data_IF_612514100559
#
_entry.id   IF_612514100559
#
_cell.length_a   1.000
_cell.length_b   1.000
_cell.length_c   1.000
_cell.angle_alpha   90.00
_cell.angle_beta   90.00
_cell.angle_gamma   90.00
#
_symmetry.space_group_name_H-M   'P 1'
#
loop_
_entity.id
_entity.type
_entity.pdbx_description
1 polymer ?
#
# COMPACT_ATOMS: atom_id res chain seq x y z
N UNK A 1 -57.40 4.30 11.32
CA UNK A 1 -56.88 3.12 10.40
C UNK A 1 -55.24 3.59 11.02
N UNK A 2 -54.29 2.77 11.90
CA UNK A 2 -53.07 3.33 12.46
C UNK A 2 -51.68 2.19 11.38
N UNK A 3 -51.22 2.94 10.40
CA UNK A 3 -50.03 2.30 9.72
C UNK A 3 -48.94 1.89 10.75
N UNK A 4 -48.66 0.64 10.59
CA UNK A 4 -47.53 0.10 11.42
C UNK A 4 -46.72 0.27 10.41
N UNK A 5 -45.68 1.13 10.70
CA UNK A 5 -44.01 0.87 10.10
C UNK A 5 -43.53 -0.16 10.41
N UNK A 6 -43.20 -0.85 9.65
CA UNK A 6 -42.37 -2.13 10.03
C UNK A 6 -41.07 -0.89 9.83
N UNK A 7 -40.18 -1.17 10.94
CA UNK A 7 -38.60 -1.24 11.20
C UNK A 7 -37.98 -1.73 10.44
N UNK A 8 -37.78 -1.62 8.87
CA UNK A 8 -36.56 -2.57 8.28
C UNK A 8 -35.17 -2.87 9.67
N UNK A 9 -34.67 -3.99 10.09
CA UNK A 9 -34.39 -4.37 10.94
C UNK A 9 -33.14 -4.10 9.90
N UNK A 10 -31.76 -3.32 10.03
CA UNK A 10 -30.47 -3.63 9.53
C UNK A 10 -29.88 -4.73 9.64
N UNK A 11 -29.39 -5.80 8.63
CA UNK A 11 -29.12 -6.53 9.33
C UNK A 11 -27.77 -6.65 9.97
N UNK A 12 -27.21 -7.36 10.67
CA UNK A 12 -26.45 -7.65 11.64
C UNK A 12 -24.99 -7.32 11.04
N UNK A 13 -24.14 -7.14 11.64
CA UNK A 13 -22.62 -6.88 11.40
C UNK A 13 -21.95 -8.00 11.34
N UNK A 14 -21.41 -9.07 10.38
CA UNK A 14 -20.60 -9.80 10.67
C UNK A 14 -20.06 -9.87 12.12
N UNK A 15 -19.53 -11.09 12.88
CA UNK A 15 -18.72 -11.22 14.26
C UNK A 15 -17.41 -10.98 13.54
N UNK A 16 -16.30 -9.76 14.17
CA UNK A 16 -15.33 -9.36 13.81
C UNK A 16 -14.20 -11.38 14.17
N UNK A 17 -13.44 -11.61 13.05
CA UNK A 17 -12.68 -12.36 13.20
C UNK A 17 -11.81 -12.09 14.02
N UNK A 18 -11.00 -11.32 14.45
CA UNK A 18 -10.34 -10.41 15.21
C UNK A 18 -10.50 -9.15 15.83
N UNK A 19 -10.03 -8.49 17.23
CA UNK A 19 -10.21 -7.49 17.33
C UNK A 19 -9.94 -6.32 16.37
N UNK A 20 -8.87 -6.73 15.97
CA UNK A 20 -7.86 -5.51 15.54
C UNK A 20 -8.03 -5.11 13.93
N UNK A 21 -9.32 -5.98 13.56
CA UNK A 21 -9.96 -5.77 12.06
C UNK A 21 -11.26 -4.56 12.43
N UNK A 22 -11.61 -3.98 11.20
CA UNK A 22 -13.06 -3.77 10.91
C UNK A 22 -13.35 -4.33 9.95
N UNK A 23 -14.95 -3.90 10.14
CA UNK A 23 -15.82 -4.03 8.64
C UNK A 23 -15.85 -3.24 7.94
N UNK A 24 -15.75 -3.51 6.33
CA UNK A 24 -15.83 -2.70 5.80
C UNK A 24 -17.20 -2.96 4.37
N UNK A 25 -18.43 -2.64 4.12
CA UNK A 25 -19.42 -3.07 4.11
C UNK A 25 -19.64 -3.40 2.61
N UNK A 26 -18.44 -3.29 2.12
CA UNK A 26 -18.85 -3.40 0.36
C UNK A 26 -19.40 -2.03 0.10
N UNK A 27 -19.57 -2.40 -1.75
CA UNK A 27 -20.83 -1.12 -1.95
C UNK A 27 -19.72 -0.77 -3.86
N UNK A 28 -20.64 0.01 -4.22
CA UNK A 28 -20.46 0.70 -5.50
C UNK A 28 -19.28 2.11 -5.30
N UNK A 29 -18.31 2.13 -5.97
CA UNK A 29 -17.36 3.38 -5.90
C UNK A 29 -16.67 4.07 -7.20
N UNK A 30 -16.78 5.09 -7.25
CA UNK A 30 -15.65 5.73 -8.24
C UNK A 30 -14.32 5.12 -8.36
N UNK A 31 -13.80 4.12 -8.92
CA UNK A 31 -12.17 3.69 -9.27
C UNK A 31 -11.55 4.24 -9.59
N UNK A 32 -10.51 4.98 -9.17
CA UNK A 32 -9.25 5.96 -10.12
C UNK A 32 -9.56 7.30 -10.49
N UNK A 33 -8.94 8.02 -10.88
CA UNK A 33 -8.68 9.38 -11.27
C UNK A 33 -8.91 10.09 -12.39
N UNK A 34 -9.43 10.94 -13.00
CA UNK A 34 -8.95 11.40 -13.86
C UNK A 34 -8.16 12.56 -14.11
N UNK A 35 -7.58 13.04 -13.27
CA UNK A 35 -7.34 14.03 -12.79
C UNK A 35 -5.80 14.20 -12.46
N UNK A 36 -5.16 13.36 -12.33
CA UNK A 36 -3.37 13.15 -11.70
C UNK A 36 -3.02 12.43 -12.83
N UNK A 37 -2.41 11.14 -12.34
CA UNK A 37 -1.48 10.22 -12.88
C UNK A 37 -2.00 9.66 -13.64
N UNK A 38 -1.79 8.89 -15.55
CA UNK A 38 -1.91 9.04 -16.66
C UNK A 38 -2.42 7.52 -15.92
N UNK A 39 -1.94 6.34 -15.31
CA UNK A 39 -2.07 5.16 -14.47
C UNK A 39 -2.96 4.91 -13.55
N UNK A 40 -3.93 6.51 -13.02
CA UNK A 40 -5.17 5.93 -12.61
C UNK A 40 -6.29 5.95 -13.37
N UNK A 41 -6.36 6.76 -14.24
CA UNK A 41 -7.04 7.12 -15.41
C UNK A 41 -7.70 5.16 -16.11
N UNK A 42 -8.93 5.41 -16.98
CA UNK A 42 -9.72 6.33 -16.68
C UNK A 42 -10.33 6.00 -14.67
N UNK A 43 -11.34 6.98 -14.37
CA UNK A 43 -12.17 6.56 -13.59
C UNK A 43 -12.93 6.08 -14.02
N UNK A 44 -13.36 4.55 -13.14
CA UNK A 44 -14.75 4.26 -13.76
C UNK A 44 -15.30 3.60 -12.95
N UNK A 45 -16.61 3.20 -12.52
CA UNK A 45 -17.78 2.43 -11.41
C UNK A 45 -17.05 1.22 -11.51
N UNK A 46 -16.44 0.80 -9.90
CA UNK A 46 -16.91 -0.86 -9.44
C UNK A 46 -17.18 -0.92 -8.33
N UNK A 47 -17.47 -2.21 -7.97
CA UNK A 47 -18.06 -2.81 -6.98
C UNK A 47 -17.49 -3.75 -6.19
N UNK A 48 -17.48 -3.78 -4.48
CA UNK A 48 -16.44 -4.70 -4.23
C UNK A 48 -17.59 -5.20 -2.86
N UNK A 49 -17.59 -6.82 -2.74
CA UNK A 49 -17.76 -7.05 -1.58
C UNK A 49 -17.77 -6.81 -0.21
N UNK A 50 -18.18 -7.15 0.75
CA UNK A 50 -17.88 -7.13 2.39
C UNK A 50 -16.79 -7.27 2.50
N UNK A 51 -15.90 -7.11 3.27
CA UNK A 51 -14.39 -8.15 3.91
C UNK A 51 -13.91 -7.00 5.26
N UNK A 52 -13.40 -8.05 5.93
CA UNK A 52 -12.87 -7.05 7.12
C UNK A 52 -11.15 -7.13 6.53
N UNK A 53 -10.69 -5.28 7.04
CA UNK A 53 -9.84 -4.89 7.18
C UNK A 53 -8.83 -5.39 8.37
N UNK A 54 -7.47 -5.02 8.20
CA UNK A 54 -6.63 -4.74 9.70
C UNK A 54 -6.69 -3.22 9.79
N UNK A 55 -6.76 -2.77 11.10
CA UNK A 55 -6.93 -1.50 10.97
C UNK A 55 -6.01 -0.36 10.46
N UNK A 56 -4.63 -1.21 11.09
CA UNK A 56 -3.61 -0.45 10.36
C UNK A 56 -2.67 -1.32 9.39
N UNK A 57 -1.72 -0.61 8.73
CA UNK A 57 -0.62 -1.46 8.31
C UNK A 57 0.24 -2.46 9.34
N UNK A 58 0.18 -3.61 8.77
CA UNK A 58 1.47 -4.80 9.80
C UNK A 58 2.50 -4.04 10.49
N UNK A 59 2.36 -4.17 11.81
CA UNK A 59 3.37 -3.45 12.73
C UNK A 59 4.92 -4.44 12.51
N UNK A 60 6.04 -3.99 13.17
CA UNK A 60 7.21 -4.55 13.25
C UNK A 60 7.33 -5.62 14.35
N UNK A 61 5.95 -5.74 15.58
CA UNK A 61 5.78 -6.24 16.53
C UNK A 61 4.87 -7.73 15.87
N UNK A 62 4.08 -7.02 15.39
CA UNK A 62 3.11 -8.56 14.30
C UNK A 62 4.35 -9.22 13.54
N UNK A 63 5.02 -8.69 12.66
CA UNK A 63 5.93 -9.55 11.81
C UNK A 63 6.79 -10.03 12.77
N UNK A 64 7.56 -9.60 13.54
CA UNK A 64 8.64 -10.33 14.37
C UNK A 64 8.05 -11.17 14.78
N UNK A 65 6.34 -11.40 15.73
CA UNK A 65 6.08 -13.12 16.45
C UNK A 65 5.34 -13.51 14.69
N UNK A 66 5.45 -13.35 13.62
CA UNK A 66 5.16 -14.15 12.53
C UNK A 66 6.86 -14.96 12.60
N UNK A 67 7.38 -13.95 12.25
CA UNK A 67 9.30 -14.51 11.58
C UNK A 67 9.69 -15.61 13.19
N UNK A 68 9.33 -15.18 14.61
CA UNK A 68 9.59 -16.22 15.57
C UNK A 68 9.13 -17.79 15.49
N UNK A 69 7.65 -17.26 15.40
CA UNK A 69 7.07 -18.74 14.58
C UNK A 69 7.29 -19.37 13.73
N UNK A 70 7.75 -19.01 12.76
CA UNK A 70 7.91 -19.39 11.30
C UNK A 70 9.33 -19.85 10.62
N UNK A 71 10.07 -18.93 11.22
CA UNK A 71 11.60 -18.90 11.16
C UNK A 71 11.65 -18.70 9.93
N UNK A 72 10.56 -17.46 9.54
CA UNK A 72 10.49 -16.50 8.13
C UNK A 72 12.08 -15.75 7.71
N UNK A 73 12.66 -16.05 6.65
CA UNK A 73 13.52 -15.07 6.12
C UNK A 73 13.00 -14.55 4.86
N UNK A 74 13.30 -12.98 4.91
CA UNK A 74 13.02 -11.87 3.92
C UNK A 74 13.24 -12.20 2.44
N UNK A 75 12.76 -11.82 1.69
CA UNK A 75 13.57 -11.65 0.29
C UNK A 75 15.00 -10.92 0.62
N UNK A 76 14.68 -9.51 1.52
CA UNK A 76 15.61 -9.11 1.73
C UNK A 76 17.08 -9.40 2.48
N UNK A 77 16.82 -10.47 2.98
CA UNK A 77 17.65 -11.48 4.02
C UNK A 77 18.66 -12.59 3.04
N UNK A 78 18.11 -12.64 1.97
CA UNK A 78 18.28 -13.60 0.63
C UNK A 78 19.01 -13.26 -0.57
N UNK A 79 20.39 -13.06 -0.37
CA UNK A 79 20.77 -13.14 -2.02
C UNK A 79 20.29 -13.15 -3.25
N UNK A 80 19.96 -12.21 -4.51
CA UNK A 80 19.12 -12.07 -5.33
C UNK A 80 19.34 -13.42 -6.58
N UNK A 81 18.78 -13.97 -7.16
CA UNK A 81 19.40 -14.67 -8.06
C UNK A 81 20.07 -14.28 -9.26
N UNK A 82 21.55 -14.33 -9.53
CA UNK A 82 21.64 -13.62 -10.58
C UNK A 82 21.01 -13.92 -12.21
N UNK A 83 20.23 -15.07 -12.32
CA UNK A 83 19.62 -15.44 -13.23
C UNK A 83 18.39 -14.59 -13.34
N UNK A 84 18.04 -13.88 -12.90
CA UNK A 84 16.89 -12.93 -12.62
C UNK A 84 17.27 -11.74 -13.25
N UNK A 85 18.63 -11.77 -12.90
CA UNK A 85 19.27 -9.91 -13.23
C UNK A 85 20.47 -9.62 -13.72
N UNK A 86 20.35 -10.24 -15.25
CA UNK A 86 21.53 -10.31 -16.28
C UNK A 86 22.52 -9.00 -16.24
N UNK A 87 23.69 -8.70 -16.01
CA UNK A 87 24.94 -7.95 -15.87
C UNK A 87 24.46 -6.91 -14.97
N UNK A 88 23.60 -7.25 -13.73
CA UNK A 88 23.73 -6.89 -12.50
C UNK A 88 25.31 -6.95 -11.86
N UNK A 89 25.73 -5.75 -11.38
CA UNK A 89 26.46 -5.87 -10.42
C UNK A 89 27.00 -6.69 -9.32
N UNK A 90 28.26 -7.23 -9.64
CA UNK A 90 28.37 -8.37 -8.45
C UNK A 90 28.31 -8.07 -7.08
N UNK A 91 28.42 -6.58 -6.18
CA UNK A 91 27.77 -6.09 -5.20
C UNK A 91 26.02 -6.28 -4.72
N UNK A 92 25.71 -5.43 -6.26
CA UNK A 92 24.08 -6.02 -5.96
C UNK A 92 23.40 -7.85 -5.56
N UNK A 93 24.31 -8.39 -5.72
CA UNK A 93 24.27 -9.89 -5.59
C UNK A 93 24.07 -10.15 -4.36
N UNK A 94 23.86 -9.38 -3.29
CA UNK A 94 24.26 -9.58 -1.69
C UNK A 94 23.26 -9.66 -1.07
N UNK A 95 22.88 -9.90 0.18
CA UNK A 95 21.38 -9.64 0.60
C UNK A 95 21.46 -8.08 1.37
N UNK A 96 20.54 -7.83 1.36
CA UNK A 96 20.22 -6.07 1.30
C UNK A 96 19.15 -5.63 0.33
N UNK A 97 18.62 -4.11 0.51
CA UNK A 97 17.37 -3.16 0.46
C UNK A 97 17.81 -1.93 -0.21
N UNK A 98 17.02 -1.53 -0.71
CA UNK A 98 16.79 0.12 -1.19
C UNK A 98 16.55 0.95 0.06
N UNK A 99 17.31 1.90 0.46
CA UNK A 99 17.41 2.60 1.33
C UNK A 99 17.40 3.70 0.88
N UNK A 100 16.11 4.65 1.28
CA UNK A 100 16.30 6.02 0.90
C UNK A 100 17.42 6.94 1.40
N UNK A 101 18.21 7.64 1.05
CA UNK A 101 19.08 8.75 2.15
C UNK A 101 19.29 9.90 1.18
N UNK A 102 18.87 10.91 2.27
CA UNK A 102 18.02 12.55 2.13
C UNK A 102 19.78 12.91 1.73
N UNK A 103 19.54 13.85 -0.03
CA UNK A 103 20.51 14.70 -0.21
C UNK A 103 21.11 15.75 0.92
N UNK A 104 22.03 16.30 0.93
CA UNK A 104 22.71 17.24 1.81
C UNK A 104 22.16 18.78 1.02
N UNK A 105 21.83 18.79 -0.26
CA UNK A 105 21.02 19.72 -0.78
C UNK A 105 20.02 19.27 -2.46
N UNK A 106 19.79 19.97 -3.05
CA UNK A 106 19.10 19.66 -4.37
C UNK A 106 20.11 19.25 -5.34
N UNK A 107 19.22 18.17 -6.06
CA UNK A 107 20.03 16.87 -6.76
C UNK A 107 19.14 17.01 -8.06
N UNK A 108 19.55 16.53 -9.23
CA UNK A 108 18.94 15.98 -10.49
C UNK A 108 18.16 14.92 -10.19
N UNK A 109 16.39 15.53 -10.34
CA UNK A 109 15.50 14.55 -10.22
C UNK A 109 15.54 13.48 -11.10
N UNK A 110 15.62 13.93 -12.28
CA UNK A 110 15.73 12.33 -13.30
C UNK A 110 16.56 11.13 -12.95
N UNK A 111 17.81 11.33 -12.17
CA UNK A 111 18.31 10.44 -11.70
C UNK A 111 18.27 10.09 -9.86
N UNK A 112 17.45 9.07 -9.87
CA UNK A 112 16.86 8.38 -8.38
C UNK A 112 18.01 7.91 -7.46
N UNK A 113 18.87 7.91 -8.35
CA UNK A 113 20.37 7.05 -7.81
C UNK A 113 20.81 7.95 -6.30
N UNK A 114 20.29 9.45 -7.10
CA UNK A 114 20.86 11.02 -5.89
C UNK A 114 20.53 10.74 -4.49
N UNK A 115 19.02 9.71 -4.29
CA UNK A 115 18.62 9.39 -3.26
C UNK A 115 17.96 7.93 -2.97
N UNK A 116 18.26 7.18 -3.88
CA UNK A 116 18.20 5.62 -3.63
C UNK A 116 19.38 4.57 -3.36
N UNK A 117 19.54 4.14 -2.91
CA UNK A 117 20.55 3.24 -2.55
C UNK A 117 20.46 2.18 -2.21
N UNK A 118 20.95 0.76 -2.81
CA UNK A 118 20.73 -0.56 -2.19
C UNK A 118 22.08 -0.54 -1.30
N UNK A 119 21.64 -1.05 0.28
CA UNK A 119 22.31 -1.03 1.32
C UNK A 119 22.32 -2.64 1.64
N UNK A 120 23.31 -3.18 1.80
CA UNK A 120 24.11 -4.50 2.21
C UNK A 120 23.71 -4.72 3.40
N UNK A 121 22.59 -5.68 4.04
CA UNK A 121 22.45 -5.95 5.46
C UNK A 121 21.02 -5.23 5.95
N UNK A 122 20.35 -4.26 5.04
CA UNK A 122 19.37 -3.29 5.22
C UNK A 122 18.56 -4.68 5.35
N UNK A 123 17.52 -4.94 6.13
CA UNK A 123 16.34 -5.76 5.87
C UNK A 123 15.30 -5.01 7.05
N UNK A 124 13.94 -5.95 7.55
CA UNK A 124 12.89 -5.27 7.92
C UNK A 124 13.64 -4.88 9.89
N UNK A 125 14.60 -6.16 9.98
CA UNK A 125 15.64 -5.23 11.87
C UNK A 125 16.02 -4.09 11.55
N UNK A 126 16.93 -4.17 10.36
CA UNK A 126 17.44 -2.86 10.33
C UNK A 126 17.64 -1.96 8.90
N UNK A 127 16.49 -1.01 9.19
CA UNK A 127 15.93 -0.33 8.06
C UNK A 127 16.34 0.89 7.42
N UNK A 128 17.83 1.04 7.79
CA UNK A 128 19.21 2.59 7.44
C UNK A 128 19.95 1.36 7.17
N UNK A 129 19.99 -0.30 7.17
CA UNK A 129 21.79 -0.83 7.60
C UNK A 129 22.13 -1.32 8.17
N UNK A 130 22.83 -2.43 8.63
CA UNK A 130 23.28 -2.88 9.49
C UNK A 130 23.19 -2.57 10.63
N UNK A 131 23.85 -1.52 11.23
CA UNK A 131 24.08 -1.09 12.35
C UNK A 131 22.52 -0.13 12.69
N UNK A 132 21.44 -0.13 12.02
CA UNK A 132 20.18 0.50 12.45
C UNK A 132 19.43 -0.90 13.43
N UNK A 133 18.24 -0.64 14.22
CA UNK A 133 17.45 -1.32 14.68
C UNK A 133 16.19 -0.49 14.98
N UNK A 134 14.95 -1.68 14.45
CA UNK A 134 13.94 -1.19 14.86
C UNK A 134 13.51 -1.36 16.71
N UNK A 135 14.46 -1.49 17.95
CA UNK A 135 14.37 -1.51 19.18
C UNK A 135 13.51 -0.13 19.58
N UNK A 136 12.58 -0.27 19.79
CA UNK A 136 11.60 1.13 20.42
C UNK A 136 10.56 1.44 19.21
N UNK A 137 9.98 0.88 17.98
CA UNK A 137 9.44 0.93 17.10
C UNK A 137 8.87 0.06 16.72
N UNK A 138 8.28 -0.68 17.70
CA UNK A 138 6.92 -1.89 17.86
C UNK A 138 5.49 -1.83 17.20
N UNK A 139 4.91 -0.58 17.04
CA UNK A 139 4.21 0.12 16.65
C UNK A 139 4.19 0.99 15.39
N UNK A 140 5.53 0.85 15.04
CA UNK A 140 6.00 1.38 13.26
C UNK A 140 5.49 0.06 11.82
N UNK A 141 5.11 0.60 10.94
CA UNK A 141 4.86 -0.29 10.15
C UNK A 141 6.32 -1.26 9.66
N UNK A 142 6.07 -2.56 9.57
CA UNK A 142 7.20 -3.26 8.84
C UNK A 142 7.53 -2.33 7.43
N UNK A 143 8.80 -2.51 6.76
CA UNK A 143 9.31 -2.08 6.01
C UNK A 143 10.31 -3.15 5.62
N UNK A 144 10.43 -2.91 4.53
CA UNK A 144 11.78 -4.10 3.71
C UNK A 144 11.40 -5.66 3.74
N UNK A 145 9.76 -5.36 2.99
CA UNK A 145 9.00 -6.41 2.86
C UNK A 145 8.80 -6.83 1.13
N UNK A 146 8.80 -7.61 0.54
CA UNK A 146 8.49 -8.06 -0.89
C UNK A 146 7.21 -8.44 -0.85
N UNK A 147 6.78 -8.44 -1.55
CA UNK A 147 5.33 -9.35 -2.30
C UNK A 147 5.19 -10.58 -1.57
N UNK A 148 5.98 -11.87 -1.46
CA UNK A 148 5.85 -12.94 -1.24
C UNK A 148 6.19 -12.94 0.65
N UNK A 149 6.65 -11.89 1.57
CA UNK A 149 6.76 -12.01 2.52
C UNK A 149 5.47 -11.38 3.23
N UNK A 150 4.95 -10.33 2.81
CA UNK A 150 3.57 -10.03 2.83
C UNK A 150 2.45 -11.50 2.61
N UNK A 151 2.33 -11.84 1.51
CA UNK A 151 1.65 -12.84 1.63
C UNK A 151 1.86 -13.78 1.89
N UNK A 152 3.11 -14.46 2.47
CA UNK A 152 3.53 -15.79 3.69
C UNK A 152 3.12 -15.24 4.93
N UNK A 153 2.86 -13.95 5.58
CA UNK A 153 2.65 -13.45 6.65
C UNK A 153 0.94 -13.59 6.90
N UNK A 154 0.71 -12.93 5.55
CA UNK A 154 -1.00 -12.96 5.32
C UNK A 154 -1.80 -14.14 5.83
N UNK A 155 -0.81 -15.43 4.80
CA UNK A 155 -1.35 -16.70 4.46
C UNK A 155 -0.74 -17.75 6.37
N UNK A 156 -0.03 -17.11 7.09
CA UNK A 156 0.03 -17.51 8.72
C UNK A 156 -0.99 -16.97 8.92
N UNK A 157 -1.25 -15.69 8.92
CA UNK A 157 -2.71 -15.26 9.71
C UNK A 157 -3.92 -16.10 9.74
N UNK A 158 -4.25 -16.62 8.51
CA UNK A 158 -5.29 -16.82 8.00
C UNK A 158 -6.26 -16.08 7.06
N UNK A 159 -5.49 -14.60 6.84
CA UNK A 159 -5.76 -13.91 6.39
C UNK A 159 -5.69 -13.95 4.54
N UNK A 160 -5.38 -12.79 4.07
CA UNK A 160 -4.99 -12.36 2.35
C UNK A 160 -4.60 -11.13 2.25
N UNK A 161 -3.81 -10.42 1.81
CA UNK A 161 -3.58 -9.40 0.91
C UNK A 161 -5.00 -8.70 0.22
N UNK A 162 -5.27 -7.45 0.25
CA UNK A 162 -6.24 -7.12 -0.07
C UNK A 162 -5.80 -6.94 -1.93
N UNK A 163 -6.97 -7.07 -3.18
CA UNK A 163 -6.95 -6.60 -4.20
C UNK A 163 -6.81 -4.69 -4.27
N UNK A 164 -6.59 -4.74 -5.30
CA UNK A 164 -6.19 -3.32 -5.43
C UNK A 164 -7.75 -2.51 -5.47
N UNK A 165 -8.46 -2.72 -5.54
CA UNK A 165 -10.14 -1.90 -5.56
C UNK A 165 -10.87 -2.12 -4.38
N UNK A 166 -10.70 -3.21 -3.78
CA UNK A 166 -10.70 -3.51 -2.13
C UNK A 166 -9.89 -2.42 -1.36
N UNK A 167 -8.37 -2.18 -1.77
CA UNK A 167 -8.00 -1.14 -0.70
C UNK A 167 -8.49 -0.08 -1.42
N UNK A 168 -8.53 0.41 -2.70
CA UNK A 168 -9.27 1.59 -2.94
C UNK A 168 -10.46 2.57 -2.47
N UNK A 169 -11.46 1.48 -2.43
CA UNK A 169 -12.52 1.45 -1.74
C UNK A 169 -12.44 1.46 -0.13
N UNK A 170 -11.90 0.55 0.55
CA UNK A 170 -11.56 1.11 2.21
C UNK A 170 -10.66 1.96 2.20
N UNK A 171 -10.03 2.67 1.37
CA UNK A 171 -9.21 3.90 2.00
C UNK A 171 -9.83 5.20 1.35
N UNK A 172 -10.76 4.93 0.49
CA UNK A 172 -12.28 6.01 0.73
C UNK A 172 -13.15 6.08 1.69
N UNK A 173 -13.08 5.23 2.61
CA UNK A 173 -13.82 5.89 3.51
C UNK A 173 -15.26 6.31 3.31
N UNK A 174 -15.79 5.44 2.13
CA UNK A 174 -17.11 6.45 1.39
C UNK A 174 -17.05 7.85 1.45
N UNK A 175 -16.29 8.49 0.81
CA UNK A 175 -16.17 9.64 0.85
C UNK A 175 -15.67 9.51 -1.16
N UNK A 176 -16.87 8.88 -1.82
CA UNK A 176 -16.32 8.92 -3.39
C UNK A 176 -16.18 10.30 -3.91
N UNK A 177 -15.09 9.72 -5.09
CA UNK A 177 -14.54 11.08 -5.89
C UNK A 177 -13.67 11.77 -5.05
N UNK A 178 -13.50 12.21 -3.78
CA UNK A 178 -12.69 12.95 -2.99
C UNK A 178 -11.16 12.67 -3.32
N UNK A 179 -10.21 13.38 -3.04
CA UNK A 179 -8.89 13.44 -3.55
C UNK A 179 -8.26 12.90 -2.53
N UNK A 180 -8.10 13.15 -1.44
CA UNK A 180 -7.77 12.54 -0.10
C UNK A 180 -8.67 11.29 0.85
N UNK A 181 -8.20 10.68 1.63
CA UNK A 181 -9.05 9.75 2.23
C UNK A 181 -9.38 9.97 3.39
N UNK A 182 -9.08 11.34 3.78
CA UNK A 182 -10.26 12.81 4.47
C UNK A 182 -11.54 13.68 3.91
N UNK A 183 -10.94 13.85 2.74
CA UNK A 183 -11.61 14.95 1.85
C UNK A 183 -11.14 15.53 0.89
N UNK A 184 -11.44 16.85 0.62
CA UNK A 184 -10.80 17.39 -0.77
C UNK A 184 -9.48 18.50 -0.38
N UNK A 185 -9.15 18.52 0.38
CA UNK A 185 -8.65 19.58 1.45
C UNK A 185 -7.06 19.15 2.04
N UNK A 186 -6.01 19.12 1.65
CA UNK A 186 -4.78 18.63 1.80
C UNK A 186 -4.60 18.55 3.04
N UNK A 187 -4.39 20.08 4.10
CA UNK A 187 -4.20 19.80 5.20
C UNK A 187 -5.51 21.21 6.03
N UNK A 188 -6.55 20.08 6.10
CA UNK A 188 -7.41 21.00 6.94
C UNK A 188 -7.48 21.34 7.90
N UNK A 189 -7.66 22.80 8.17
CA UNK A 189 -7.16 23.84 9.23
C UNK A 189 -5.85 23.92 9.31
N UNK A 190 -4.51 23.51 8.64
CA UNK A 190 -3.52 23.49 8.31
C UNK A 190 -2.81 22.27 9.43
N UNK A 191 -3.70 21.25 9.63
CA UNK A 191 -3.19 20.16 10.07
C UNK A 191 -2.44 18.92 9.18
N UNK A 192 -1.70 18.65 9.58
CA UNK A 192 -1.24 16.97 8.29
C UNK A 192 -2.63 15.94 8.92
N UNK A 193 -2.79 15.11 8.13
CA UNK A 193 -4.09 14.36 8.21
C UNK A 193 -3.21 12.66 8.00
N UNK A 194 -2.13 12.91 7.39
CA UNK A 194 -1.08 11.92 6.81
C UNK A 194 0.58 11.92 7.14
N UNK A 195 1.37 11.01 7.30
CA UNK A 195 2.81 11.07 7.11
C UNK A 195 3.10 11.35 5.53
N UNK A 196 3.84 12.42 5.66
CA UNK A 196 3.93 12.34 3.33
C UNK A 196 4.56 13.77 3.76
N UNK A 197 5.88 13.55 2.73
CA UNK A 197 7.12 14.78 2.81
C UNK A 197 6.44 15.94 2.25
N UNK A 198 7.30 17.04 3.46
CA UNK A 198 6.68 18.49 3.45
C UNK A 198 7.80 18.73 3.10
N UNK A 199 8.17 19.95 1.81
CA UNK A 199 8.98 20.92 1.33
C UNK A 199 9.83 20.23 0.07
N UNK A 200 11.32 20.74 -0.12
CA UNK A 200 11.82 20.15 -1.45
C UNK A 200 12.09 18.69 -1.45
N UNK A 201 11.12 17.99 -1.96
CA UNK A 201 11.96 16.19 -1.90
C UNK A 201 13.29 16.32 -3.11
N UNK A 202 14.18 15.95 -2.73
CA UNK A 202 14.50 14.83 -1.80
C UNK A 202 15.48 15.54 -0.45
N UNK A 203 15.31 16.45 -0.74
CA UNK A 203 16.71 17.23 0.48
C UNK A 203 16.17 18.16 1.14
N UNK A 204 15.16 18.53 1.21
CA UNK A 204 14.70 19.29 2.64
C UNK A 204 12.80 18.66 2.89
N UNK A 205 12.74 18.47 4.09
CA UNK A 205 11.99 17.79 4.67
C UNK A 205 11.66 18.72 6.12
N UNK A 206 10.93 19.58 6.01
CA UNK A 206 10.00 20.62 6.75
C UNK A 206 9.67 19.86 8.48
N UNK A 207 9.22 18.35 8.54
CA UNK A 207 8.66 17.88 9.09
C UNK A 207 7.31 18.41 9.99
N UNK A 208 6.70 19.18 9.04
CA UNK A 208 5.25 19.99 9.99
C UNK A 208 4.53 18.72 10.42
N UNK A 209 4.89 17.29 10.14
CA UNK A 209 3.59 16.34 10.50
C UNK A 209 4.26 15.68 11.34
N UNK A 210 5.56 16.30 12.07
CA UNK A 210 6.54 15.68 13.28
C UNK A 210 7.32 14.59 12.82
N UNK A 211 7.36 13.87 11.67
CA UNK A 211 8.15 12.92 11.20
C UNK A 211 9.17 13.24 10.44
N UNK A 212 10.56 12.29 10.09
CA UNK A 212 11.08 12.16 8.52
C UNK A 212 11.45 10.98 7.85
N UNK A 213 10.46 10.19 8.97
CA UNK A 213 10.43 8.85 8.34
C UNK A 213 9.20 8.02 8.54
N UNK A 214 9.23 7.12 8.53
CA UNK A 214 7.74 6.33 9.14
C UNK A 214 7.90 6.59 10.31
N UNK A 215 6.25 6.70 10.90
CA UNK A 215 5.61 6.73 12.26
C UNK A 215 5.00 6.07 12.72
N UNK A 216 4.77 5.49 14.06
CA UNK A 216 3.51 5.00 14.74
C UNK A 216 2.10 5.27 13.32
N UNK A 217 1.77 3.87 13.77
CA UNK A 217 0.39 3.44 12.71
C UNK A 217 -0.38 3.78 12.91
N UNK A 218 -0.55 4.87 14.25
CA UNK A 218 -1.94 5.19 14.85
C UNK A 218 -1.51 6.72 15.28
N UNK A 219 -0.62 7.78 14.09
CA UNK A 219 -0.25 8.80 14.48
C UNK A 219 -1.26 9.83 14.14
N UNK A 220 -1.96 8.84 13.03
CA UNK A 220 -2.72 10.02 12.46
C UNK A 220 -3.92 9.98 12.43
N UNK A 221 -4.84 10.67 12.21
CA UNK A 221 -6.77 10.39 12.60
C UNK A 221 -7.33 9.21 11.32
N UNK A 222 -7.90 8.46 11.59
CA UNK A 222 -8.56 7.12 10.86
C UNK A 222 -9.62 7.77 9.72
N UNK A 223 -9.78 7.11 8.81
CA UNK A 223 -10.68 7.61 7.83
C UNK A 223 -12.28 7.02 8.42
N UNK A 224 -12.98 7.37 7.55
CA UNK A 224 -14.53 6.95 8.51
C UNK A 224 -14.61 6.04 8.47
N UNK A 225 -13.84 4.93 8.17
CA UNK A 225 -14.39 2.90 8.24
C UNK A 225 -13.14 2.65 9.34
N UNK A 226 -12.80 3.83 10.09
CA UNK A 226 -11.69 3.55 11.45
C UNK A 226 -10.28 3.04 10.80
N UNK A 227 -10.22 3.06 9.88
CA UNK A 227 -8.53 2.32 9.08
C UNK A 227 -7.82 3.62 9.10
N UNK A 228 -6.73 3.72 10.04
CA UNK A 228 -5.26 4.21 9.58
C UNK A 228 -4.54 4.53 8.78
N UNK A 229 -3.74 5.30 8.20
CA UNK A 229 -2.50 5.22 7.49
C UNK A 229 -3.24 4.57 6.15
N UNK A 230 -3.72 4.57 5.98
CA UNK A 230 -4.74 4.63 4.50
C UNK A 230 -4.33 4.95 3.13
N UNK A 231 -3.17 6.25 3.55
CA UNK A 231 -2.47 7.26 2.74
C UNK A 231 -1.46 7.66 3.24
N UNK A 232 -0.26 7.96 2.73
CA UNK A 232 0.91 8.36 3.60
C UNK A 232 1.79 6.93 4.21
N UNK A 233 2.88 7.41 4.95
CA UNK A 233 3.64 6.34 5.99
C UNK A 233 4.36 5.63 5.14
N UNK A 234 3.81 4.42 4.26
CA UNK A 234 3.91 3.09 3.84
C UNK A 234 3.06 2.92 2.27
N UNK A 235 4.08 2.59 1.64
CA UNK A 235 3.44 1.59 0.45
C UNK A 235 2.86 0.51 0.78
N UNK A 236 1.87 0.00 0.42
CA UNK A 236 0.92 -1.20 0.76
C UNK A 236 1.06 -2.15 -1.03
N UNK A 237 0.99 -3.50 -0.77
CA UNK A 237 0.81 -4.36 -1.50
C UNK A 237 -0.47 -5.14 -1.74
N UNK A 238 -0.84 -5.00 -3.11
CA UNK A 238 -1.72 -5.51 -3.05
C UNK A 238 -1.91 -6.69 -4.26
N UNK A 239 -2.79 -7.60 -4.71
CA UNK A 239 -2.85 -8.60 -4.76
C UNK A 239 -2.54 -8.45 -6.72
N UNK A 240 -3.05 -7.39 -6.90
CA UNK A 240 -3.30 -7.34 -8.40
C UNK A 240 -2.32 -7.26 -9.34
N UNK A 241 -2.07 -8.03 -10.49
CA UNK A 241 -0.81 -7.63 -11.23
C UNK A 241 -1.08 -6.34 -11.92
N UNK A 242 -0.27 -5.46 -11.95
CA UNK A 242 0.28 -4.02 -12.75
C UNK A 242 -0.30 -3.99 -14.11
N UNK A 243 -1.06 -3.63 -14.78
CA UNK A 243 -1.95 -3.10 -15.94
C UNK A 243 -2.20 -2.26 -16.64
N UNK A 244 -2.11 -1.21 -17.35
CA UNK A 244 -2.83 -0.21 -17.54
C UNK A 244 -4.35 -0.55 -17.44
N UNK A 245 -5.25 0.45 -17.08
CA UNK A 245 -6.34 0.49 -16.85
C UNK A 245 -7.17 0.58 -18.08
N UNK A 246 -8.22 -0.52 -18.36
CA UNK A 246 -8.71 -0.43 -19.63
C UNK A 246 -10.37 0.41 -19.47
N UNK A 247 -10.07 1.50 -20.52
CA UNK A 247 -11.65 1.83 -20.20
C UNK A 247 -12.71 0.75 -20.70
N UNK A 248 -13.84 0.28 -19.94
CA UNK A 248 -14.74 -0.68 -20.00
C UNK A 248 -15.33 0.50 -21.14
N UNK A 249 -15.77 0.23 -22.10
CA UNK A 249 -17.01 0.59 -22.68
C UNK A 249 -18.28 1.65 -22.29
N UNK A 250 -18.87 2.35 -22.79
CA UNK A 250 -20.41 3.18 -22.15
C UNK A 250 -21.12 2.22 -21.46
N UNK A 251 -20.32 1.43 -20.57
CA UNK A 251 -21.22 -0.02 -19.50
C UNK A 251 -22.53 1.22 -18.66
N UNK A 252 -23.33 0.29 -19.55
CA UNK A 252 -24.88 0.48 -18.82
C UNK A 252 -25.08 0.18 -17.26
N UNK A 253 -25.62 0.72 -16.14
CA UNK A 253 -25.47 1.35 -15.22
C UNK A 253 -25.39 -0.74 -14.34
N UNK A 254 -26.12 -1.68 -14.82
CA UNK A 254 -26.32 -3.04 -15.04
C UNK A 254 -24.98 -4.10 -15.45
N UNK A 255 -23.59 -3.04 -15.30
CA UNK A 255 -22.34 -4.22 -16.15
C UNK A 255 -21.45 -3.39 -15.59
N UNK A 256 -21.49 -2.89 -14.11
CA UNK A 256 -20.70 -2.32 -13.33
C UNK A 256 -19.67 -3.80 -12.84
N UNK A 257 -18.21 -3.63 -13.33
CA UNK A 257 -17.54 -4.66 -12.94
C UNK A 257 -17.69 -5.06 -11.04
N UNK A 258 -17.96 -6.27 -10.46
CA UNK A 258 -17.74 -6.64 -9.39
C UNK A 258 -16.24 -6.92 -8.78
N UNK A 259 -15.96 -7.03 -7.91
CA UNK A 259 -14.79 -7.47 -7.50
C UNK A 259 -13.59 -7.34 -8.36
N UNK A 260 -13.20 -6.09 -9.21
CA UNK A 260 -12.89 -6.18 -10.51
C UNK A 260 -11.20 -6.70 -9.85
N UNK A 261 -10.15 -7.31 -11.21
CA UNK A 261 -8.79 -7.91 -10.56
C UNK A 261 -8.01 -7.26 -11.98
N UNK A 262 -6.60 -7.26 -11.51
CA UNK A 262 -5.83 -6.59 -12.22
C UNK A 262 -5.22 -8.01 -13.60
N UNK A 263 -4.95 -7.40 -14.20
CA UNK A 263 -4.38 -8.40 -15.74
C UNK A 263 -3.88 -9.54 -15.62
N UNK A 264 -3.11 -10.26 -16.47
CA UNK A 264 -1.80 -11.19 -15.96
C UNK A 264 -0.52 -10.95 -15.49
N UNK A 265 0.03 -11.56 -15.08
CA UNK A 265 1.63 -11.45 -14.78
C UNK A 265 2.64 -11.03 -15.63
N UNK A 266 2.41 -11.70 -17.11
CA UNK A 266 3.19 -11.69 -18.20
C UNK A 266 3.03 -9.75 -18.54
N UNK A 267 1.28 -9.58 -18.36
CA UNK A 267 1.07 -7.91 -19.12
C UNK A 267 1.71 -7.25 -17.90
N UNK A 268 2.28 -7.57 -16.95
CA UNK A 268 3.11 -6.37 -16.12
C UNK A 268 4.43 -6.40 -15.52
N UNK A 269 5.42 -6.82 -16.92
CA UNK A 269 6.54 -6.52 -16.74
C UNK A 269 6.69 -5.11 -17.65
N UNK A 270 7.74 -4.39 -16.98
CA UNK A 270 8.19 -2.96 -17.28
C UNK A 270 9.07 -2.99 -18.94
N UNK A 271 7.96 -2.39 -20.26
CA UNK A 271 8.29 -2.43 -20.92
C UNK A 271 9.67 -1.48 -21.17
N UNK A 272 9.79 -0.38 -20.56
CA UNK A 272 11.12 -0.17 -20.50
C UNK A 272 12.43 -0.51 -20.15
N UNK A 273 12.42 -2.09 -19.83
CA UNK A 273 12.95 -2.87 -19.48
C UNK A 273 12.64 -4.42 -19.84
N UNK A 274 12.78 -4.50 -21.19
CA UNK A 274 12.26 -5.74 -21.88
C UNK A 274 13.22 -6.96 -21.59
N UNK A 275 14.28 -7.02 -21.22
CA UNK A 275 15.21 -8.06 -20.82
C UNK A 275 14.99 -8.31 -19.42
N UNK A 276 14.44 -7.44 -18.60
CA UNK A 276 14.11 -8.04 -17.15
C UNK A 276 12.80 -8.29 -17.25
N UNK A 277 12.49 -10.10 -17.06
CA UNK A 277 10.54 -10.47 -16.69
C UNK A 277 10.53 -10.44 -15.40
N UNK A 278 10.42 -9.32 -14.65
CA UNK A 278 10.02 -9.57 -13.16
C UNK A 278 8.85 -8.99 -13.01
N UNK A 279 7.93 -9.81 -13.11
CA UNK A 279 6.18 -8.90 -12.71
C UNK A 279 6.03 -8.19 -11.76
N UNK A 280 5.37 -7.12 -11.86
CA UNK A 280 4.54 -6.02 -10.96
C UNK A 280 3.74 -6.42 -10.02
N UNK A 281 3.55 -6.25 -9.22
CA UNK A 281 2.12 -5.74 -8.58
C UNK A 281 1.74 -4.31 -8.39
N UNK A 282 0.14 -3.79 -7.94
CA UNK A 282 0.24 -2.66 -7.57
C UNK A 282 0.13 -3.02 -6.14
N UNK A 283 0.67 -1.43 -6.00
CA UNK A 283 0.71 -0.41 -4.61
C UNK A 283 0.46 -0.01 -4.32
N UNK A 284 -0.26 0.82 -3.50
CA UNK A 284 -1.29 1.54 -2.92
C UNK A 284 -0.75 2.57 -1.72
N UNK A 285 -1.49 3.79 -1.98
CA UNK A 285 -1.58 4.68 -0.48
C UNK A 285 -0.02 5.54 -0.62
N UNK A 286 0.69 5.42 -1.11
CA UNK A 286 2.02 6.27 -1.64
C UNK A 286 2.63 5.95 0.23
N UNK A 287 3.44 7.17 0.27
CA UNK A 287 4.50 6.59 1.51
C UNK A 287 4.66 8.11 2.00
N UNK A 288 5.43 8.08 3.42
CA UNK A 288 6.12 9.65 3.65
C UNK A 288 7.24 10.10 3.35
N UNK A 289 7.65 9.63 1.80
CA UNK A 289 8.38 9.90 0.91
C UNK A 289 7.81 10.36 -0.30
N UNK A 290 6.39 10.89 -0.50
CA UNK A 290 5.74 11.18 -1.64
C UNK A 290 5.64 12.72 -0.75
N UNK A 291 5.64 13.68 -2.26
CA UNK A 291 6.10 15.09 -2.04
C UNK A 291 4.92 15.56 -3.03
N UNK A 292 4.34 16.88 -2.82
CA UNK A 292 3.67 17.87 -3.40
C UNK A 292 4.61 17.73 -4.77
N UNK A 293 6.15 18.04 -5.16
CA UNK A 293 6.44 18.61 -5.74
C UNK A 293 7.25 17.67 -6.93
N UNK A 294 7.01 15.45 -6.46
CA UNK A 294 7.81 14.54 -6.74
C UNK A 294 6.92 13.80 -6.55
N UNK A 295 6.14 13.22 -5.77
CA UNK A 295 4.98 11.85 -5.94
C UNK A 295 4.15 12.27 -5.10
N UNK A 296 2.86 12.81 -6.10
CA UNK A 296 1.70 13.02 -5.10
C UNK A 296 0.86 12.09 -4.91
N UNK A 297 1.41 10.98 -4.72
CA UNK A 297 0.55 9.33 -4.57
C UNK A 297 -0.18 9.51 -3.29
N UNK A 298 0.05 9.99 -2.32
CA UNK A 298 -1.01 10.07 -1.05
C UNK A 298 -2.05 9.95 -1.16
N UNK A 299 -2.91 9.48 -2.22
CA UNK A 299 -4.31 9.56 -2.52
C UNK A 299 -4.70 8.27 -2.67
N UNK A 300 -5.88 7.94 -2.59
CA UNK A 300 -7.18 6.31 -3.11
C UNK A 300 -6.85 6.22 -4.05
N UNK A 301 -6.70 6.66 -5.19
CA UNK A 301 -6.72 6.91 -6.58
C UNK A 301 -5.43 6.26 -7.21
N UNK A 302 -4.25 6.93 -6.30
CA UNK A 302 -3.07 6.74 -6.85
C UNK A 302 -2.44 5.12 -6.85
N UNK A 303 -1.72 4.98 -7.73
CA UNK A 303 -1.42 3.50 -8.04
C UNK A 303 -0.03 3.42 -8.42
N UNK A 304 1.02 2.52 -8.44
CA UNK A 304 2.23 2.07 -8.61
C UNK A 304 2.33 0.45 -8.92
N UNK A 305 3.32 0.65 -10.33
CA UNK A 305 3.93 -1.14 -10.11
C UNK A 305 5.00 -0.83 -9.47
N UNK A 306 5.14 -2.03 -8.72
CA UNK A 306 6.34 -2.72 -8.08
C UNK A 306 6.78 -4.27 -8.29
N UNK A 307 8.02 -3.98 -8.90
CA UNK A 307 8.55 -5.87 -8.89
C UNK A 307 8.41 -6.57 -7.74
N UNK A 308 7.57 -7.69 -7.63
CA UNK A 308 7.37 -8.49 -6.68
C UNK A 308 8.36 -9.15 -5.56
N UNK A 309 9.95 -8.69 -6.40
CA UNK A 309 10.97 -8.88 -5.46
C UNK A 309 11.73 -7.85 -4.50
N UNK A 310 11.24 -6.69 -5.00
CA UNK A 310 11.91 -5.38 -4.56
C UNK A 310 11.51 -5.33 -2.90
N UNK A 311 12.06 -4.88 -2.34
CA UNK A 311 12.08 -4.26 -1.11
C UNK A 311 12.63 -2.76 -0.42
N UNK A 312 11.47 -2.44 0.03
CA UNK A 312 12.64 -1.02 0.23
C UNK A 312 12.15 -0.43 1.67
N UNK A 313 12.79 0.77 2.32
CA UNK A 313 12.40 1.33 3.35
C UNK A 313 11.18 2.21 3.49
N UNK A 314 10.33 2.08 2.60
CA UNK A 314 8.72 2.92 2.49
C UNK A 314 7.85 1.89 2.02
N UNK A 315 7.86 0.86 2.20
CA UNK A 315 6.86 -0.27 1.30
C UNK A 315 6.28 -1.52 2.53
N UNK A 316 5.23 -1.59 2.89
CA UNK A 316 4.62 -2.45 3.65
C UNK A 316 3.44 -3.35 3.29
N UNK A 317 2.60 -3.73 4.20
CA UNK A 317 1.08 -4.09 3.68
C UNK A 317 0.50 -4.15 5.01
N UNK A 318 -1.04 -4.00 4.56
CA UNK A 318 -2.06 -4.95 5.76
C UNK A 318 -2.48 -5.98 5.19
N UNK A 319 -3.30 -6.52 5.96
CA UNK A 319 -4.30 -7.78 5.26
C UNK A 319 -5.65 -7.61 5.29
N UNK A 320 -6.59 -8.63 4.69
CA UNK A 320 -7.99 -8.77 4.39
C UNK A 320 -8.45 -10.31 4.86
N UNK A 321 -9.23 -10.35 5.41
CA UNK A 321 -10.61 -11.87 5.54
C UNK A 321 -11.67 -11.40 4.43
N UNK A 322 -11.78 -11.94 3.71
CA UNK A 322 -13.08 -12.23 3.50
C UNK A 322 -13.74 -13.06 3.79
N UNK A 323 -15.22 -12.96 3.93
CA UNK A 323 -16.23 -13.55 4.66
C UNK A 323 -16.11 -15.19 3.64
N UNK A 324 -16.50 -16.58 4.02
CA UNK A 324 -17.05 -17.68 2.86
C UNK A 324 -18.24 -17.12 2.65
N UNK A 325 -18.38 -17.25 1.32
CA UNK A 325 -19.43 -17.54 0.49
C UNK A 325 -20.26 -18.76 1.53
N UNK A 326 -21.05 -18.37 1.69
CA UNK A 326 -22.16 -19.46 2.00
C UNK A 326 -22.40 -20.53 1.22
N UNK A 327 -22.30 -21.62 0.89
CA UNK A 327 -22.67 -22.89 0.38
C UNK A 327 -24.54 -22.67 -0.12
N UNK A 328 -24.48 -21.91 -1.38
CA UNK A 328 -25.76 -21.75 -1.70
C UNK A 328 -26.66 -23.54 -2.17
#
# INVERSE_FOLDING_TARGET
>A
MSESSSLVSSPALPEAPAADMVWIPGGTFLMGSDQHYPEEAPAQAASVDGFWMDQVPVTNAQFEEFVKATGHRTVAEIAPDPSQYPGAKKELMSPGSLVFKKPGGPVDMRDFRNWWKYVLGADWRHPIGPNSTIRGRSNFPVVHVAYADGEAYARWRGKSLPTEAEWEFAARGGLDGAEYAWGNELMPDGRPMANFWQGEFPWQNLRVDGFEGTSPVDAFPPNTYGLFDMTGNVWEWTTDWYTPRRAHGKTAPCCIPSNPRGGLAEESYDPRQPHIQMPRKVIKGGSHLCSANYCRRYRPAARFPEPIDTSTCHLGFRCIIRPSKAAE
#
